data_IF_579611292468
#
_entry.id   IF_579611292468
#
_cell.length_a   1.000
_cell.length_b   1.000
_cell.length_c   1.000
_cell.angle_alpha   90.00
_cell.angle_beta   90.00
_cell.angle_gamma   90.00
#
_symmetry.space_group_name_H-M   'P 1'
#
loop_
_entity.id
_entity.type
_entity.pdbx_description
1 polymer ?
#
# COMPACT_ATOMS: atom_id res chain seq x y z
N UNK A 1 4.49 -5.10 -11.89
CA UNK A 1 4.78 -3.68 -11.83
C UNK A 1 5.34 -3.52 -10.34
N UNK A 2 6.44 -3.20 -10.24
CA UNK A 2 7.28 -2.67 -9.16
C UNK A 2 7.53 -0.46 -9.00
N UNK A 3 7.05 -0.32 -8.37
CA UNK A 3 6.92 1.06 -8.42
C UNK A 3 7.71 1.85 -7.00
N UNK A 4 8.73 2.45 -6.90
CA UNK A 4 9.26 3.11 -6.00
C UNK A 4 10.00 4.36 -6.44
N UNK A 5 10.18 5.95 -5.87
CA UNK A 5 10.68 7.04 -5.51
C UNK A 5 12.42 6.59 -5.83
N UNK A 6 12.65 6.03 -5.31
CA UNK A 6 14.65 5.31 -5.01
C UNK A 6 14.78 4.57 -6.33
N UNK A 7 15.82 4.83 -7.26
CA UNK A 7 16.40 4.51 -8.14
C UNK A 7 16.89 3.43 -7.98
N UNK A 8 17.69 3.25 -6.43
CA UNK A 8 18.23 2.58 -5.69
C UNK A 8 17.52 1.69 -5.25
N UNK A 9 16.16 1.53 -5.05
CA UNK A 9 15.79 0.66 -4.78
C UNK A 9 14.81 -0.51 -5.74
N UNK A 10 14.35 0.14 -6.76
CA UNK A 10 14.15 -0.01 -7.98
C UNK A 10 15.36 -1.24 -8.59
N UNK A 11 16.57 -0.64 -8.81
CA UNK A 11 17.54 -1.48 -8.95
C UNK A 11 18.07 -2.79 -8.39
N UNK A 12 17.83 -2.58 -7.08
CA UNK A 12 17.57 -3.75 -6.27
C UNK A 12 16.62 -4.70 -6.03
N UNK A 13 15.48 -4.15 -6.81
CA UNK A 13 13.88 -5.15 -7.03
C UNK A 13 14.68 -5.95 -8.60
N UNK A 14 15.05 -5.17 -9.22
CA UNK A 14 15.38 -5.64 -10.66
C UNK A 14 16.24 -6.66 -10.52
N UNK A 15 17.74 -6.56 -9.50
CA UNK A 15 18.83 -8.09 -9.09
C UNK A 15 17.48 -8.95 -8.86
N UNK A 16 16.79 -8.77 -7.72
CA UNK A 16 16.26 -9.77 -7.15
C UNK A 16 15.22 -10.57 -7.96
N UNK A 17 14.79 -9.59 -8.70
CA UNK A 17 13.73 -10.67 -10.26
C UNK A 17 14.76 -11.61 -10.76
N UNK A 18 15.49 -10.94 -11.52
CA UNK A 18 17.13 -11.43 -12.11
C UNK A 18 17.02 -12.89 -11.26
N UNK A 19 17.60 -12.76 -10.19
CA UNK A 19 18.22 -13.67 -9.08
C UNK A 19 17.09 -14.62 -9.08
N UNK A 20 15.59 -15.02 -8.84
CA UNK A 20 14.75 -15.71 -8.38
C UNK A 20 13.58 -15.96 -9.73
N UNK A 21 14.36 -15.39 -11.32
CA UNK A 21 13.72 -15.88 -12.25
C UNK A 21 13.48 -17.38 -13.02
N UNK A 22 13.64 -18.12 -12.48
CA UNK A 22 13.70 -19.68 -12.21
C UNK A 22 12.67 -20.01 -11.77
N UNK A 23 12.11 -19.53 -10.49
CA UNK A 23 10.76 -19.93 -9.73
C UNK A 23 9.65 -19.03 -10.35
N UNK A 24 9.27 -18.02 -11.24
CA UNK A 24 8.57 -17.88 -12.02
C UNK A 24 7.99 -18.39 -12.88
N UNK A 25 6.60 -18.55 -13.54
CA UNK A 25 5.92 -19.03 -14.38
C UNK A 25 6.97 -18.35 -15.62
N UNK A 26 7.20 -19.31 -17.08
CA UNK A 26 8.07 -19.01 -18.40
C UNK A 26 7.27 -17.54 -19.09
N UNK A 27 5.78 -17.06 -18.57
CA UNK A 27 5.41 -16.19 -19.54
C UNK A 27 5.28 -15.25 -18.22
N UNK A 28 5.99 -15.00 -16.97
CA UNK A 28 5.72 -14.03 -16.35
C UNK A 28 6.44 -12.98 -17.00
N UNK A 29 5.63 -11.35 -16.86
CA UNK A 29 6.49 -10.15 -17.00
C UNK A 29 6.49 -9.44 -16.12
N UNK A 30 7.69 -8.31 -15.34
CA UNK A 30 7.97 -7.83 -14.75
C UNK A 30 8.58 -6.51 -15.21
N UNK A 31 8.09 -5.28 -15.01
CA UNK A 31 8.64 -3.83 -14.76
C UNK A 31 8.88 -3.05 -13.26
N UNK A 32 9.64 -2.48 -14.40
CA UNK A 32 10.11 -1.57 -12.43
C UNK A 32 10.08 0.04 -13.20
N UNK A 33 9.56 0.83 -12.30
CA UNK A 33 9.49 2.35 -12.36
C UNK A 33 9.78 3.18 -11.11
N UNK A 34 11.24 3.55 -11.68
CA UNK A 34 11.66 4.81 -10.44
C UNK A 34 10.96 6.08 -10.72
N UNK A 35 9.89 6.04 -10.17
CA UNK A 35 8.97 7.28 -10.09
C UNK A 35 8.24 6.92 -8.96
N UNK A 36 7.35 8.48 -8.72
CA UNK A 36 6.81 8.70 -7.75
C UNK A 36 5.66 8.05 -7.70
N UNK A 37 5.09 7.17 -6.75
CA UNK A 37 3.43 6.36 -7.14
C UNK A 37 2.51 7.22 -7.26
N UNK A 38 2.33 8.78 -7.04
CA UNK A 38 0.96 9.03 -7.55
C UNK A 38 0.89 9.56 -9.01
N UNK A 39 2.41 9.70 -9.29
CA UNK A 39 2.50 10.23 -11.23
C UNK A 39 2.17 8.64 -11.74
N UNK A 40 2.68 7.60 -11.32
CA UNK A 40 2.76 6.38 -11.87
C UNK A 40 0.95 6.29 -12.03
N UNK A 41 0.10 5.69 -10.69
CA UNK A 41 -1.56 5.73 -10.49
C UNK A 41 -1.79 6.87 -11.63
N UNK A 42 -1.52 8.03 -11.66
CA UNK A 42 -2.08 8.88 -12.27
C UNK A 42 -1.82 8.45 -13.90
N UNK A 43 -0.82 8.30 -14.39
CA UNK A 43 -0.41 7.79 -16.13
C UNK A 43 -0.87 6.65 -15.96
N UNK A 44 -1.10 5.22 -14.97
CA UNK A 44 -1.02 3.66 -15.49
C UNK A 44 -2.34 3.91 -16.19
N UNK A 45 -2.09 3.36 -17.88
CA UNK A 45 -3.36 3.00 -18.16
C UNK A 45 -4.31 1.29 -17.96
N UNK A 46 -3.50 0.50 -17.26
CA UNK A 46 -2.94 -0.90 -17.05
C UNK A 46 -4.09 -0.74 -15.74
N UNK A 47 -5.04 -1.56 -15.37
CA UNK A 47 -6.25 -2.04 -14.19
C UNK A 47 -5.40 -3.38 -14.22
N UNK A 48 -5.76 -3.57 -12.29
CA UNK A 48 -4.62 -4.33 -11.88
C UNK A 48 -5.50 -5.57 -10.81
N UNK A 49 -5.49 -6.53 -11.06
CA UNK A 49 -6.21 -7.78 -10.00
C UNK A 49 -5.68 -7.47 -8.68
N UNK A 50 -4.57 -7.19 -8.66
CA UNK A 50 -3.77 -6.97 -7.30
C UNK A 50 -3.15 -5.73 -7.15
N UNK A 51 -3.29 -5.18 -6.29
CA UNK A 51 -2.30 -3.87 -5.61
C UNK A 51 -2.06 -3.99 -4.47
N UNK A 52 -0.90 -3.60 -4.21
CA UNK A 52 0.17 -3.98 -2.96
C UNK A 52 0.46 -2.12 -2.62
N UNK A 53 -0.13 -1.34 -1.42
CA UNK A 53 0.39 0.00 -0.86
C UNK A 53 0.87 -0.23 0.15
N UNK A 54 2.22 0.03 0.39
CA UNK A 54 3.02 -0.13 1.47
C UNK A 54 3.86 1.28 1.02
N UNK A 55 3.34 2.56 1.74
CA UNK A 55 3.56 3.69 2.00
C UNK A 55 4.47 4.18 2.80
N UNK A 56 5.56 4.93 2.81
CA UNK A 56 6.31 5.31 3.86
C UNK A 56 5.38 6.17 4.87
N UNK A 57 5.43 6.17 6.22
CA UNK A 57 4.91 6.94 7.47
C UNK A 57 4.93 8.48 6.50
N UNK A 58 3.62 8.82 6.28
CA UNK A 58 3.49 10.41 5.88
C UNK A 58 3.20 11.44 6.95
N UNK A 59 3.21 10.48 8.39
CA UNK A 59 3.64 11.74 9.69
C UNK A 59 4.38 10.92 10.52
N UNK A 60 5.67 11.69 11.03
CA UNK A 60 6.30 11.19 12.03
C UNK A 60 5.83 11.85 13.46
N UNK A 61 5.20 12.79 13.09
CA UNK A 61 4.90 13.86 14.68
C UNK A 61 3.17 14.01 14.29
N UNK A 62 2.54 14.11 15.36
CA UNK A 62 1.01 15.09 15.70
C UNK A 62 0.51 16.30 14.66
N UNK A 63 2.00 17.05 14.83
CA UNK A 63 1.26 18.22 14.35
C UNK A 63 1.19 18.52 12.28
N UNK A 64 1.50 17.10 11.56
CA UNK A 64 1.38 16.79 10.60
C UNK A 64 0.31 15.53 10.12
N UNK A 65 -0.51 15.20 11.12
CA UNK A 65 -1.02 14.26 11.51
C UNK A 65 -2.34 14.60 10.00
N UNK A 66 -2.87 15.61 10.11
CA UNK A 66 -3.76 15.71 9.04
C UNK A 66 -3.46 15.60 7.50
N UNK A 67 -2.26 15.86 7.62
CA UNK A 67 -1.34 16.06 5.66
C UNK A 67 -0.94 14.10 5.63
N UNK A 68 -0.90 13.52 6.73
CA UNK A 68 -0.72 11.95 6.34
C UNK A 68 -2.13 11.08 6.08
N UNK A 69 -3.16 12.01 6.65
CA UNK A 69 -4.33 11.52 6.30
C UNK A 69 -4.86 11.84 5.22
N UNK A 70 -4.22 12.85 4.68
CA UNK A 70 -4.65 13.38 3.29
C UNK A 70 -4.19 12.32 2.28
N UNK A 71 -2.67 12.36 2.57
CA UNK A 71 -1.46 11.31 1.81
C UNK A 71 -1.93 9.88 1.86
N UNK A 72 -2.38 9.25 2.55
CA UNK A 72 -3.23 7.82 2.79
C UNK A 72 -4.42 7.92 1.84
N UNK A 73 -5.62 8.83 2.46
CA UNK A 73 -7.00 9.25 1.24
C UNK A 73 -6.72 8.94 -0.12
N UNK A 74 -5.93 10.03 -0.32
CA UNK A 74 -5.17 10.68 -1.76
C UNK A 74 -4.91 9.46 -2.46
N UNK A 75 -3.66 8.52 -1.89
CA UNK A 75 -3.26 7.50 -2.72
C UNK A 75 -4.28 5.95 -2.67
N UNK A 76 -4.86 5.73 -1.72
CA UNK A 76 -5.97 4.34 -1.69
C UNK A 76 -7.10 5.17 -2.62
N UNK A 77 -7.43 6.60 -2.96
CA UNK A 77 -8.34 6.58 -4.19
C UNK A 77 -7.83 6.46 -5.38
N UNK A 78 -6.54 6.79 -5.67
CA UNK A 78 -6.52 6.59 -6.91
C UNK A 78 -6.04 5.12 -7.13
N UNK A 79 -5.37 3.94 -6.08
CA UNK A 79 -5.49 3.10 -6.28
C UNK A 79 -6.77 1.91 -6.18
N UNK A 80 -7.74 2.55 -5.77
CA UNK A 80 -9.29 2.09 -5.97
C UNK A 80 -9.90 2.43 -7.56
N UNK A 81 -9.17 3.99 -8.32
CA UNK A 81 -9.39 3.76 -9.55
C UNK A 81 -8.69 3.11 -10.79
N UNK A 82 -7.71 2.09 -10.16
CA UNK A 82 -7.13 1.53 -11.07
C UNK A 82 -6.96 -0.14 -10.82
N UNK A 83 -8.04 -0.44 -9.65
CA UNK A 83 -8.29 -2.00 -9.08
C UNK A 83 -9.29 -2.31 -10.08
N UNK A 84 -9.36 -3.38 -10.60
CA UNK A 84 -10.51 -4.04 -11.75
C UNK A 84 -11.06 -4.26 -10.77
N UNK A 85 -12.74 -4.62 -10.89
CA UNK A 85 -13.84 -5.60 -9.97
C UNK A 85 -13.38 -6.64 -10.18
N UNK A 86 -13.43 -7.23 -8.75
CA UNK A 86 -13.45 -8.08 -8.32
C UNK A 86 -11.80 -8.28 -8.00
N UNK A 87 -10.96 -7.35 -7.86
CA UNK A 87 -9.58 -7.52 -7.62
C UNK A 87 -9.21 -7.01 -5.63
N UNK A 88 -7.95 -7.42 -5.57
CA UNK A 88 -7.47 -7.25 -3.70
C UNK A 88 -6.42 -6.30 -4.04
N UNK A 89 -6.95 -5.47 -3.00
CA UNK A 89 -6.02 -4.51 -2.46
C UNK A 89 -5.30 -4.46 -0.73
N UNK A 90 -4.60 -4.66 -0.95
CA UNK A 90 -3.91 -4.46 0.12
C UNK A 90 -2.85 -2.95 0.48
N UNK A 91 -3.30 -2.69 1.72
CA UNK A 91 -2.77 -1.27 2.15
C UNK A 91 -2.29 -0.78 3.71
N UNK A 92 -1.23 -0.64 3.55
CA UNK A 92 -0.94 -0.50 4.76
C UNK A 92 -0.38 0.94 5.30
N UNK A 93 -0.21 1.25 6.76
CA UNK A 93 0.57 2.30 7.32
C UNK A 93 1.41 2.15 8.22
N UNK A 94 2.45 2.58 9.04
CA UNK A 94 3.49 2.18 9.55
C UNK A 94 3.47 3.29 10.25
N UNK A 95 2.56 4.47 10.41
CA UNK A 95 2.45 5.97 11.29
C UNK A 95 2.36 5.32 12.09
N UNK A 96 2.41 5.55 13.63
CA UNK A 96 2.36 6.05 14.95
C UNK A 96 1.15 6.93 15.38
N UNK A 97 1.13 7.67 14.53
CA UNK A 97 0.04 9.05 14.93
C UNK A 97 -1.07 8.59 14.30
N UNK A 98 -1.20 8.14 13.09
CA UNK A 98 -2.46 7.36 12.86
C UNK A 98 -3.04 5.70 13.12
N UNK A 99 -3.46 5.82 14.26
CA UNK A 99 -4.54 4.71 14.57
C UNK A 99 -5.12 3.95 13.64
N UNK A 100 -5.25 2.97 14.07
CA UNK A 100 -6.30 1.92 13.20
C UNK A 100 -7.26 2.30 13.08
N UNK A 101 -8.53 2.81 13.69
CA UNK A 101 -9.89 3.31 13.94
C UNK A 101 -9.62 4.58 12.24
N UNK A 102 -8.81 6.03 12.62
CA UNK A 102 -8.38 6.52 11.69
C UNK A 102 -8.24 6.17 10.23
N UNK A 103 -7.15 4.85 10.64
CA UNK A 103 -6.47 4.54 9.21
C UNK A 103 -8.20 4.06 7.89
N UNK A 104 -8.71 3.20 9.19
CA UNK A 104 -9.68 2.80 8.52
C UNK A 104 -11.06 3.28 7.62
N UNK A 105 -11.04 4.44 8.97
CA UNK A 105 -11.83 5.57 8.23
C UNK A 105 -10.87 6.16 6.79
N UNK A 106 -10.34 6.81 6.75
CA UNK A 106 -9.39 7.46 5.85
C UNK A 106 -9.70 6.00 4.47
N UNK A 107 -9.21 5.10 4.80
CA UNK A 107 -9.44 4.52 3.77
C UNK A 107 -11.14 4.33 3.00
N UNK A 108 -11.80 4.23 4.01
CA UNK A 108 -13.13 3.96 3.28
C UNK A 108 -13.67 5.43 2.75
N UNK A 109 -13.47 6.91 3.32
CA UNK A 109 -13.54 7.82 2.39
C UNK A 109 -12.62 8.10 1.06
N UNK A 110 -11.30 7.02 0.75
CA UNK A 110 -11.15 6.91 -0.37
C UNK A 110 -11.60 6.07 -1.71
N UNK A 111 -12.66 5.27 -0.48
CA UNK A 111 -13.44 4.14 -1.65
C UNK A 111 -14.65 5.03 -1.87
N UNK A 112 -14.95 6.02 -1.13
CA UNK A 112 -16.33 6.80 -1.40
C UNK A 112 -15.80 7.62 -2.45
N UNK A 113 -14.67 8.10 -2.34
CA UNK A 113 -14.37 9.53 -3.53
C UNK A 113 -14.32 8.44 -4.89
N UNK A 114 -13.66 7.30 -4.86
CA UNK A 114 -13.51 6.99 -6.32
C UNK A 114 -14.90 5.52 -6.42
N UNK A 115 -16.18 5.83 -5.30
CA UNK A 115 -17.30 5.52 -6.04
C UNK A 115 -17.41 3.76 -6.02
N UNK A 116 -16.48 3.30 -5.34
CA UNK A 116 -16.36 1.66 -5.24
C UNK A 116 -16.72 1.34 -3.91
N UNK A 117 -17.45 0.15 -3.95
CA UNK A 117 -17.75 -1.20 -2.86
C UNK A 117 -16.39 -1.64 -2.21
N UNK A 118 -16.27 -1.80 -1.29
CA UNK A 118 -15.18 -2.26 -0.73
C UNK A 118 -15.59 -3.25 0.79
N UNK A 119 -15.29 -4.66 0.70
CA UNK A 119 -15.42 -5.36 1.78
C UNK A 119 -14.00 -5.50 2.14
N UNK A 120 -13.58 -5.57 3.82
CA UNK A 120 -12.40 -5.92 4.33
C UNK A 120 -12.50 -7.39 4.64
N UNK A 121 -11.71 -8.03 3.84
CA UNK A 121 -11.18 -9.37 3.80
C UNK A 121 -10.87 -9.99 5.04
N UNK A 122 -8.96 -9.04 5.48
CA UNK A 122 -8.52 -9.20 6.36
C UNK A 122 -8.51 -8.00 7.25
N UNK A 123 -7.79 -7.94 8.51
CA UNK A 123 -7.17 -6.80 9.08
C UNK A 123 -5.45 -7.49 9.81
N UNK A 124 -4.47 -7.07 9.26
CA UNK A 124 -3.42 -7.10 9.26
C UNK A 124 -2.44 -6.08 10.06
N UNK A 125 -1.65 -6.93 11.00
CA UNK A 125 -0.95 -6.09 12.01
C UNK A 125 0.79 -6.18 11.73
N UNK A 126 1.28 -6.43 12.54
CA UNK A 126 3.06 -6.98 12.53
C UNK A 126 2.92 -8.21 12.69
N UNK A 127 3.97 -9.05 11.85
CA UNK A 127 3.77 -10.57 11.38
C UNK A 127 4.74 -11.11 13.09
N UNK A 128 5.03 -12.08 13.49
CA UNK A 128 5.23 -12.72 13.93
C UNK A 128 7.18 -12.60 14.32
N UNK A 129 7.60 -12.40 13.09
CA UNK A 129 9.20 -12.13 13.16
C UNK A 129 9.36 -10.62 13.78
N UNK A 130 8.44 -9.88 13.93
CA UNK A 130 8.53 -8.52 13.71
C UNK A 130 7.71 -8.39 15.16
N UNK A 131 7.34 -8.89 16.28
CA UNK A 131 5.59 -8.89 17.39
C UNK A 131 6.52 -7.76 17.97
N UNK A 132 5.46 -6.69 18.65
CA UNK A 132 5.69 -5.78 19.49
C UNK A 132 6.10 -6.22 21.32
N UNK A 133 6.59 -5.77 21.53
CA UNK A 133 6.93 -6.29 22.67
C UNK A 133 5.68 -5.52 24.09
N UNK A 134 5.21 -6.54 24.87
CA UNK A 134 3.97 -6.08 25.80
C UNK A 134 4.70 -5.16 26.43
N UNK A 135 5.89 -4.28 27.29
CA UNK A 135 6.37 -4.07 27.77
C UNK A 135 6.43 -2.36 26.95
N UNK A 136 6.54 -2.34 25.49
CA UNK A 136 6.79 -1.27 24.52
C UNK A 136 5.66 -1.37 23.11
N UNK A 137 4.51 -0.82 23.98
CA UNK A 137 3.44 -0.87 23.00
C UNK A 137 3.61 -0.03 22.31
N UNK A 138 4.25 0.97 22.04
CA UNK A 138 4.51 1.60 21.05
C UNK A 138 5.09 0.97 19.77
N UNK A 139 5.59 0.00 20.01
CA UNK A 139 5.78 -1.04 18.97
C UNK A 139 4.99 -1.34 17.80
N UNK A 140 3.24 -1.70 18.19
CA UNK A 140 2.81 -1.61 17.48
C UNK A 140 2.38 -0.56 17.00
N UNK A 141 2.75 -0.38 15.67
CA UNK A 141 2.32 0.52 14.93
C UNK A 141 2.09 0.12 13.55
N UNK A 142 2.00 -0.94 13.13
CA UNK A 142 2.04 -1.65 11.70
C UNK A 142 0.30 -1.98 11.67
N UNK A 143 -0.37 -1.71 10.46
CA UNK A 143 -2.03 -1.65 10.25
C UNK A 143 -1.66 -1.87 9.02
N UNK A 144 -2.63 -3.03 8.51
CA UNK A 144 -2.97 -2.91 6.91
C UNK A 144 -4.77 -3.50 7.16
N UNK A 145 -5.18 -3.54 5.95
CA UNK A 145 -6.31 -4.01 5.27
C UNK A 145 -6.08 -4.73 3.64
N UNK A 146 -6.59 -5.99 3.82
CA UNK A 146 -6.86 -6.58 2.44
C UNK A 146 -8.37 -6.47 2.41
N UNK A 147 -8.42 -5.78 0.95
CA UNK A 147 -9.62 -5.62 0.82
C UNK A 147 -9.99 -5.78 -0.82
N UNK A 148 -11.37 -6.83 -0.68
CA UNK A 148 -12.24 -6.71 -1.96
C UNK A 148 -12.98 -5.86 -2.93
N UNK A 149 -12.53 -5.82 -3.79
CA UNK A 149 -12.89 -3.92 -4.45
C UNK A 149 -13.81 -4.56 -5.74
N UNK A 150 -15.46 -4.28 -5.37
CA UNK A 150 -16.53 -4.28 -6.51
C UNK A 150 -16.29 -3.07 -7.61
#
# INVERSE_FOLDING_TARGET
HSVDSSKKAIELTDKNIELNKSFFPKQSEHASFAIDTFDFLETAANKYDVIILDPPAFAKHQNVKHNAVQGYKRLNAEAFKKIKAGGILFTFSCSQVVDTNLFNSTVMAAAIIAKRKVHVLHYLNQPQDHAPSIFHPEGAYLKGLVLYVE
#
